data_IF_874358511520
#
_entry.id   IF_874358511520
#
_cell.length_a   1.000
_cell.length_b   1.000
_cell.length_c   1.000
_cell.angle_alpha   90.00
_cell.angle_beta   90.00
_cell.angle_gamma   90.00
#
_symmetry.space_group_name_H-M   'P 1'
#
loop_
_entity.id
_entity.type
_entity.pdbx_description
1 polymer ?
#
# COMPACT_ATOMS: atom_id res chain seq x y z
N UNK A 1 -14.15 1.17 1.78
CA UNK A 1 -14.66 1.63 0.47
C UNK A 1 -14.97 0.87 -0.05
N UNK A 2 -16.18 0.68 -0.86
CA UNK A 2 -17.51 0.09 -1.13
C UNK A 2 -18.27 -0.86 0.15
N UNK A 3 -19.49 -0.45 0.44
CA UNK A 3 -19.89 -1.47 1.09
C UNK A 3 -19.43 -1.63 3.14
N UNK A 4 -18.55 -1.00 3.18
CA UNK A 4 -18.17 -1.13 4.66
C UNK A 4 -16.71 -1.71 4.89
N UNK A 5 -16.18 -1.40 3.67
CA UNK A 5 -14.77 -1.87 3.93
C UNK A 5 -14.05 -0.55 4.22
N UNK A 6 -13.15 -0.50 5.77
CA UNK A 6 -12.50 0.62 5.78
C UNK A 6 -10.55 -0.17 5.82
N UNK A 7 -10.25 1.30 5.12
CA UNK A 7 -8.93 0.95 5.10
C UNK A 7 -8.09 2.23 5.14
N UNK A 8 -7.09 1.90 6.29
CA UNK A 8 -6.45 2.92 6.89
C UNK A 8 -4.84 2.83 6.77
N UNK A 9 -4.65 3.95 6.12
CA UNK A 9 -3.16 3.73 5.55
C UNK A 9 -2.31 4.34 7.08
N UNK A 10 -0.84 3.51 7.15
CA UNK A 10 0.16 4.17 7.99
C UNK A 10 1.16 4.77 7.85
N UNK A 11 1.21 5.24 6.65
CA UNK A 11 2.24 6.17 6.25
C UNK A 11 3.64 4.74 5.62
N UNK A 12 4.65 5.14 6.73
CA UNK A 12 5.90 3.89 6.09
C UNK A 12 5.26 2.61 6.84
N UNK A 13 4.31 2.83 7.67
CA UNK A 13 4.19 1.56 9.05
C UNK A 13 3.11 0.92 8.24
N UNK A 14 2.80 0.84 7.01
CA UNK A 14 2.36 -0.13 6.46
C UNK A 14 0.48 0.17 6.48
N UNK A 15 -0.09 -0.62 6.58
CA UNK A 15 -1.82 -0.45 6.38
C UNK A 15 -2.80 -1.69 6.92
N UNK A 16 -3.88 -1.23 7.61
CA UNK A 16 -5.55 -2.00 7.87
C UNK A 16 -6.04 -2.00 6.96
N UNK A 17 -6.78 -2.69 6.91
CA UNK A 17 -8.66 -3.06 6.17
C UNK A 17 -9.29 -3.97 7.43
N UNK A 18 -10.60 -2.99 7.23
CA UNK A 18 -11.58 -3.38 8.37
C UNK A 18 -12.72 -4.05 8.14
N UNK A 19 -13.04 -5.46 7.91
CA UNK A 19 -14.38 -5.85 7.04
C UNK A 19 -15.50 -4.97 7.79
N UNK A 20 -16.96 -5.62 6.86
CA UNK A 20 -18.09 -5.45 8.07
C UNK A 20 -17.77 -6.01 9.24
N UNK A 21 -17.53 -7.15 8.65
CA UNK A 21 -17.91 -8.16 9.90
C UNK A 21 -16.69 -8.16 11.47
N UNK A 22 -16.11 -7.17 11.19
CA UNK A 22 -15.07 -6.82 12.04
C UNK A 22 -13.73 -7.80 11.95
N UNK A 23 -13.41 -8.38 10.81
CA UNK A 23 -12.01 -8.90 10.42
C UNK A 23 -11.53 -8.10 10.47
N UNK A 24 -9.45 -8.07 10.64
CA UNK A 24 -9.14 -6.97 10.48
C UNK A 24 -7.77 -7.83 9.83
N UNK A 25 -7.46 -6.96 8.95
CA UNK A 25 -6.21 -7.59 7.91
C UNK A 25 -5.26 -6.55 8.09
N UNK A 26 -3.98 -6.61 8.41
CA UNK A 26 -2.69 -5.89 8.67
C UNK A 26 -1.77 -6.38 8.16
N UNK A 27 -0.99 -5.34 7.29
CA UNK A 27 0.23 -5.60 6.70
C UNK A 27 1.33 -4.74 7.10
N UNK A 28 2.53 -4.75 7.60
CA UNK A 28 3.48 -4.00 7.83
C UNK A 28 4.07 -3.30 7.06
N UNK A 29 5.05 -2.07 6.98
CA UNK A 29 5.30 -1.14 6.60
C UNK A 29 6.53 -2.45 5.38
N UNK A 30 6.78 -1.29 4.77
CA UNK A 30 8.37 -2.18 3.96
C UNK A 30 9.68 -1.18 4.57
N UNK A 31 10.88 -1.73 5.25
CA UNK A 31 11.92 -0.95 5.57
C UNK A 31 12.36 -0.22 4.31
N UNK A 32 12.11 1.42 4.96
CA UNK A 32 12.96 2.58 3.56
C UNK A 32 13.35 3.49 4.59
N UNK A 33 14.27 4.29 3.57
CA UNK A 33 14.41 5.49 4.13
C UNK A 33 13.86 6.42 3.97
N UNK A 34 12.80 7.31 4.59
CA UNK A 34 11.86 8.21 4.50
C UNK A 34 12.55 9.55 4.16
N UNK A 35 12.27 10.08 2.64
CA UNK A 35 13.16 11.16 2.57
C UNK A 35 11.69 12.60 2.11
N UNK A 36 10.72 11.99 2.18
CA UNK A 36 9.69 12.65 2.00
C UNK A 36 8.61 11.81 1.76
N UNK A 37 7.14 12.43 2.51
CA UNK A 37 5.82 11.77 3.13
C UNK A 37 4.46 11.86 2.12
N UNK A 38 4.99 13.17 1.29
CA UNK A 38 3.79 14.08 0.49
C UNK A 38 3.85 12.46 -0.76
N UNK A 39 2.39 12.72 -0.46
CA UNK A 39 1.16 11.92 -1.48
C UNK A 39 1.67 10.26 -1.24
N UNK A 40 2.04 10.34 -0.34
CA UNK A 40 2.23 8.78 0.57
C UNK A 40 0.59 7.98 0.33
N UNK A 41 -0.28 8.68 0.90
CA UNK A 41 -2.26 8.25 1.10
C UNK A 41 -2.51 7.95 -0.02
N UNK A 42 -2.11 9.12 -1.20
CA UNK A 42 -2.52 8.44 -2.47
C UNK A 42 -2.40 7.48 -2.97
N UNK A 43 -0.53 7.46 -2.72
CA UNK A 43 -0.03 6.53 -3.87
C UNK A 43 -0.09 4.97 -2.70
N UNK A 44 -0.02 5.08 -1.37
CA UNK A 44 -0.97 3.51 -0.87
C UNK A 44 -2.10 3.24 -1.36
N UNK A 45 -3.17 4.20 -1.71
CA UNK A 45 -4.57 3.94 -2.29
C UNK A 45 -4.42 3.51 -3.51
N UNK A 46 -3.90 4.35 -4.41
CA UNK A 46 -3.74 3.59 -5.88
C UNK A 46 -2.66 2.34 -5.81
N UNK A 47 -2.02 1.88 -5.54
CA UNK A 47 -1.34 0.67 -5.22
C UNK A 47 -2.25 -0.61 -4.50
N UNK A 48 -3.38 -0.20 -3.44
CA UNK A 48 -4.25 -0.62 -3.08
C UNK A 48 -5.65 -0.75 -3.90
N UNK A 49 -6.21 0.12 -4.58
CA UNK A 49 -6.85 -0.41 -5.49
C UNK A 49 -6.17 -1.42 -6.68
N UNK A 50 -5.01 -1.03 -7.26
CA UNK A 50 -4.35 -1.66 -8.22
C UNK A 50 -4.57 -2.94 -8.10
N UNK A 51 -4.08 -3.61 -7.14
CA UNK A 51 -4.30 -4.88 -6.03
C UNK A 51 -5.46 -4.89 -6.95
N UNK A 52 -6.91 -4.47 -5.37
CA UNK A 52 -7.87 -5.16 -5.35
C UNK A 52 -9.01 -4.89 -6.43
N UNK A 53 -8.86 -4.42 -7.04
CA UNK A 53 -10.09 -3.84 -8.56
C UNK A 53 -9.28 -4.41 -9.74
N UNK A 54 -8.06 -4.31 -9.78
CA UNK A 54 -7.51 -4.80 -11.74
C UNK A 54 -6.59 -6.31 -11.43
N UNK A 55 -6.12 -6.11 -10.36
CA UNK A 55 -5.64 -7.31 -10.49
C UNK A 55 -5.88 -8.54 -9.78
N UNK A 56 -6.85 -8.03 -8.82
CA UNK A 56 -7.74 -9.09 -7.79
C UNK A 56 -7.46 -10.12 -7.09
N UNK A 57 -5.76 -9.69 -6.88
CA UNK A 57 -4.99 -10.36 -5.42
C UNK A 57 -5.17 -10.58 -4.53
N UNK A 58 -6.60 -9.96 -3.88
CA UNK A 58 -6.95 -10.14 -2.71
C UNK A 58 -6.94 -9.37 -1.46
N UNK A 59 -7.17 -9.11 -0.41
CA UNK A 59 -7.43 -8.13 0.24
C UNK A 59 -5.89 -7.91 0.92
N UNK A 60 -5.26 -8.93 1.42
CA UNK A 60 -3.82 -8.64 1.80
C UNK A 60 -2.82 -8.25 0.92
N UNK A 61 -2.74 -8.82 0.07
CA UNK A 61 -1.53 -8.88 -1.26
C UNK A 61 -2.04 -7.36 -1.56
N UNK A 62 -3.59 -6.94 -1.58
CA UNK A 62 -3.33 -5.16 -2.52
C UNK A 62 -2.58 -4.40 -1.30
N UNK A 63 -3.42 -4.62 0.10
CA UNK A 63 -2.64 -3.73 1.25
C UNK A 63 -0.98 -3.71 1.13
N UNK A 64 -0.30 -4.97 0.99
CA UNK A 64 1.09 -5.17 0.26
C UNK A 64 1.32 -4.02 -0.75
N UNK A 65 0.53 -4.65 -1.64
CA UNK A 65 1.03 -3.68 -3.13
C UNK A 65 0.87 -1.92 -2.36
N UNK A 66 -0.20 -1.91 -1.69
CA UNK A 66 -0.54 -0.35 -1.51
C UNK A 66 1.09 0.38 -0.34
N UNK A 67 1.10 -0.69 0.74
CA UNK A 67 2.17 -0.47 1.82
C UNK A 67 3.23 -0.17 0.68
N UNK A 68 3.90 -1.51 -0.47
CA UNK A 68 4.99 -1.33 -1.04
C UNK A 68 4.99 0.28 -1.97
N UNK A 69 4.23 0.64 -2.75
CA UNK A 69 4.07 1.40 -3.06
C UNK A 69 4.44 2.91 -2.24
N UNK A 70 3.77 3.16 -1.51
CA UNK A 70 3.49 4.32 -0.51
C UNK A 70 4.97 4.37 -0.11
N UNK A 71 5.88 3.42 0.31
CA UNK A 71 7.24 2.73 0.96
C UNK A 71 8.51 3.28 -0.11
N UNK A 72 7.79 3.08 -1.76
CA UNK A 72 8.83 3.73 -2.36
C UNK A 72 8.55 5.21 -2.79
N UNK A 73 7.68 5.89 -2.55
CA UNK A 73 7.25 7.12 -2.80
C UNK A 73 7.80 8.16 -1.61
N UNK A 74 7.99 7.19 -0.31
CA UNK A 74 8.28 8.27 1.02
C UNK A 74 9.82 8.28 0.77
N UNK A 75 10.39 7.30 -0.06
CA UNK A 75 12.07 7.17 -0.52
C UNK A 75 12.26 8.27 -1.53
N UNK A 76 11.56 9.26 -1.94
CA UNK A 76 11.31 9.88 -2.92
C UNK A 76 11.28 11.16 -2.65
N UNK A 77 11.85 12.32 -2.94
CA UNK A 77 11.54 14.11 -3.29
C UNK A 77 10.59 13.76 -3.94
N UNK A 78 9.85 14.33 -3.35
CA UNK A 78 8.67 14.72 -3.98
C UNK A 78 7.87 13.86 -4.25
N UNK A 79 6.42 14.13 -4.70
CA UNK A 79 5.63 12.94 -4.87
C UNK A 79 5.82 12.04 -6.48
N UNK A 80 6.71 11.65 -6.16
CA UNK A 80 6.80 10.96 -7.80
C UNK A 80 6.35 9.43 -7.43
N UNK A 81 5.15 8.82 -7.99
CA UNK A 81 4.70 7.84 -7.89
C UNK A 81 5.65 6.68 -8.58
N UNK A 82 5.58 5.57 -8.07
CA UNK A 82 6.31 4.42 -8.35
C UNK A 82 5.61 3.52 -9.94
N UNK A 83 6.59 2.57 -10.42
CA UNK A 83 5.79 1.94 -11.47
C UNK A 83 4.99 0.84 -11.09
N UNK A 84 4.10 0.07 -11.42
CA UNK A 84 3.90 -1.43 -11.23
C UNK A 84 5.34 -2.64 -11.02
N UNK A 85 6.16 -2.13 -11.92
CA UNK A 85 7.26 -3.01 -12.15
C UNK A 85 8.16 -2.52 -10.65
N UNK A 86 8.14 -1.95 -10.22
CA UNK A 86 9.11 -1.19 -8.85
C UNK A 86 8.29 -1.96 -7.85
N UNK A 87 7.02 -1.68 -7.88
CA UNK A 87 6.04 -2.49 -6.74
C UNK A 87 6.27 -3.83 -6.70
N UNK A 88 6.47 -4.24 -7.82
CA UNK A 88 6.48 -5.74 -7.88
C UNK A 88 7.90 -6.40 -7.67
N UNK A 89 8.74 -5.36 -7.49
CA UNK A 89 9.82 -6.08 -7.31
C UNK A 89 10.64 -5.83 -5.89
N UNK A 90 9.81 -4.82 -5.30
CA UNK A 90 9.85 -4.64 -3.85
C UNK A 90 8.86 -5.59 -2.92
N UNK A 91 8.01 -6.25 -3.57
CA UNK A 91 7.76 -6.91 -2.85
C UNK A 91 7.97 -8.48 -2.95
N UNK A 92 8.59 -8.36 -4.28
CA UNK A 92 9.52 -10.35 -4.73
C UNK A 92 10.64 -9.70 -3.80
N UNK A 93 11.15 -8.94 -3.59
CA UNK A 93 12.51 -8.77 -2.23
C UNK A 93 11.94 -9.26 -1.17
N UNK A 94 10.87 -8.94 -0.26
CA UNK A 94 10.28 -9.45 1.00
C UNK A 94 10.62 -11.10 0.95
N UNK A 95 9.64 -11.17 0.04
CA UNK A 95 9.35 -12.68 -0.22
C UNK A 95 10.22 -13.46 -0.40
#
# INVERSE_FOLDING_TARGET
YGLGLAVITLGPGGGVAVEPGGNVTRVPGFPTKVVDTVGAGDTFMAGFLDGWVELQVGLAASLERGAAAASIVCSRRGAQPPTSAEVDDLIAERT
#
